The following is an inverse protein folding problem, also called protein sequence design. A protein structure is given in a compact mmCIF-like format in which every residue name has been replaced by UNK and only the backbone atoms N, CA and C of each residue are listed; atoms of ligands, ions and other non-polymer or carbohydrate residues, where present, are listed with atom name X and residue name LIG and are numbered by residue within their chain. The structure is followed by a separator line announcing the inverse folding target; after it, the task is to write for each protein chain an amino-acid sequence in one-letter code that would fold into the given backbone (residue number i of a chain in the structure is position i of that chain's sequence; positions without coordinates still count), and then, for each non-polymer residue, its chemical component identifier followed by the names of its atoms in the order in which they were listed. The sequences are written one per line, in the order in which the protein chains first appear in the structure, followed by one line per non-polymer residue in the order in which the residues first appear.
data_IF_697793440080
#
_entry.id   IF_697793440080
#
_cell.length_a   1.000
_cell.length_b   1.000
_cell.length_c   1.000
_cell.angle_alpha   90.00
_cell.angle_beta   90.00
_cell.angle_gamma   90.00
#
_symmetry.space_group_name_H-M   'P 1'
#
loop_
_entity.id
_entity.type
_entity.pdbx_description
1 polymer ?
#
# COMPACT_ATOMS: atom_id res chain seq x y z
N UNK A 1 -28.51 -53.37 7.90
CA UNK A 1 -28.24 -52.50 9.15
C UNK A 1 -28.91 -50.90 8.29
N UNK A 2 -29.62 -50.56 9.14
CA UNK A 2 -30.39 -49.28 8.54
C UNK A 2 -30.29 -48.42 8.33
N UNK A 3 -30.84 -47.52 7.10
CA UNK A 3 -30.29 -45.96 6.56
C UNK A 3 -30.40 -45.04 7.86
N UNK A 4 -30.37 -43.47 7.55
CA UNK A 4 -31.07 -42.50 7.32
C UNK A 4 -30.35 -41.23 6.36
N UNK A 5 -31.25 -40.46 5.41
CA UNK A 5 -30.59 -39.50 4.93
C UNK A 5 -30.99 -38.68 5.53
N UNK A 6 -30.80 -37.51 5.30
CA UNK A 6 -31.75 -35.84 5.45
C UNK A 6 -33.22 -35.72 5.72
N UNK A 7 -33.23 -34.15 6.09
CA UNK A 7 -34.36 -33.41 5.27
C UNK A 7 -34.18 -31.65 5.80
N UNK A 8 -34.42 -31.45 4.70
CA UNK A 8 -34.43 -29.95 4.75
C UNK A 8 -35.61 -29.46 5.11
N UNK A 9 -36.35 -27.86 4.84
CA UNK A 9 -37.51 -27.15 5.03
C UNK A 9 -37.27 -26.15 5.77
N UNK A 10 -37.22 -24.98 6.06
CA UNK A 10 -38.74 -24.31 4.70
C UNK A 10 -38.48 -22.91 4.93
N UNK A 11 -38.75 -22.13 3.59
CA UNK A 11 -39.11 -20.76 3.59
C UNK A 11 -40.35 -19.62 4.37
N UNK A 12 -40.12 -18.76 4.86
CA UNK A 12 -41.39 -17.88 4.94
C UNK A 12 -40.79 -16.42 4.70
N UNK A 13 -41.52 -15.58 3.83
CA UNK A 13 -41.94 -14.73 3.51
C UNK A 13 -42.81 -13.86 4.76
N UNK A 14 -42.53 -12.21 5.08
CA UNK A 14 -43.20 -11.28 5.37
C UNK A 14 -42.93 -9.85 5.11
N UNK A 15 -43.27 -9.55 4.47
CA UNK A 15 -43.93 -8.14 4.13
C UNK A 15 -44.97 -7.50 4.65
N UNK A 16 -44.63 -6.70 5.81
CA UNK A 16 -45.70 -5.31 6.40
C UNK A 16 -45.58 -3.91 6.12
N UNK A 17 -45.99 -3.33 5.09
CA UNK A 17 -46.51 -2.07 4.87
C UNK A 17 -47.67 -1.47 6.31
N UNK A 18 -47.28 -0.47 6.76
CA UNK A 18 -48.21 0.25 7.52
C UNK A 18 -47.09 1.86 7.59
N UNK A 19 -48.18 2.65 7.60
CA UNK A 19 -47.88 4.38 7.42
C UNK A 19 -47.78 4.98 8.73
N UNK A 20 -47.46 6.03 9.25
CA UNK A 20 -48.17 7.04 9.06
C UNK A 20 -47.41 8.13 10.90
N UNK A 21 -46.81 9.30 10.18
CA UNK A 21 -47.12 10.63 11.15
C UNK A 21 -46.39 10.30 12.80
N UNK A 22 -45.30 11.00 12.97
CA UNK A 22 -44.97 11.74 14.00
C UNK A 22 -44.11 12.62 13.37
N UNK A 23 -44.43 14.11 13.19
CA UNK A 23 -43.79 15.50 13.33
C UNK A 23 -42.91 15.66 14.76
N UNK A 24 -42.07 15.15 14.87
CA UNK A 24 -41.49 15.98 16.50
C UNK A 24 -40.27 16.81 16.00
N UNK A 25 -40.75 17.96 15.92
CA UNK A 25 -39.44 18.97 15.58
C UNK A 25 -38.26 18.75 16.59
N UNK A 26 -37.51 18.45 16.21
CA UNK A 26 -35.95 18.73 16.10
C UNK A 26 -35.23 19.72 16.35
N UNK A 27 -35.61 20.81 17.61
CA UNK A 27 -34.99 21.68 17.89
C UNK A 27 -33.38 21.39 17.86
N UNK A 28 -32.72 21.89 16.53
CA UNK A 28 -31.29 22.03 15.98
C UNK A 28 -30.52 22.46 17.16
N UNK A 29 -29.84 21.65 17.63
CA UNK A 29 -28.68 22.20 18.93
C UNK A 29 -27.67 22.47 18.16
N UNK A 30 -27.16 23.70 18.25
CA UNK A 30 -25.64 23.63 17.36
C UNK A 30 -24.41 22.86 18.08
N UNK A 31 -24.46 21.89 16.99
CA UNK A 31 -23.22 20.88 17.17
C UNK A 31 -22.12 21.84 17.82
N UNK A 32 -20.61 21.44 18.15
CA UNK A 32 -19.86 21.80 19.13
C UNK A 32 -19.32 21.75 17.88
N UNK A 33 -18.32 23.56 17.74
CA UNK A 33 -17.69 23.97 16.65
C UNK A 33 -16.23 23.38 17.03
N UNK A 34 -16.04 21.82 16.61
CA UNK A 34 -14.65 21.58 16.46
C UNK A 34 -13.58 22.61 15.69
N UNK A 35 -12.63 23.12 16.65
CA UNK A 35 -12.12 24.20 16.09
C UNK A 35 -10.44 23.22 14.95
N UNK A 36 -11.28 23.22 13.94
CA UNK A 36 -10.41 22.58 13.15
C UNK A 36 -9.16 23.18 12.95
N UNK A 37 -7.80 22.02 13.15
CA UNK A 37 -6.71 22.65 13.76
C UNK A 37 -5.89 23.48 12.35
N UNK A 38 -5.69 24.42 12.72
CA UNK A 38 -4.56 25.04 11.29
C UNK A 38 -3.88 24.49 10.92
N UNK A 39 -3.57 24.24 9.37
CA UNK A 39 -2.43 23.78 9.15
C UNK A 39 -1.18 24.37 9.22
N UNK A 40 -0.47 23.34 9.96
CA UNK A 40 0.89 23.86 10.81
C UNK A 40 1.72 24.02 9.15
N UNK A 41 2.49 25.35 9.29
CA UNK A 41 3.02 25.39 7.74
C UNK A 41 4.05 24.42 7.37
N UNK A 42 3.85 24.25 6.29
CA UNK A 42 4.38 22.87 5.44
C UNK A 42 5.74 22.71 5.50
N UNK A 43 6.62 22.06 6.10
CA UNK A 43 7.76 21.98 6.34
C UNK A 43 8.21 22.20 4.76
N UNK A 44 9.09 23.12 4.39
CA UNK A 44 10.01 22.64 2.90
C UNK A 44 10.48 21.68 2.60
N UNK A 45 10.35 21.36 1.23
CA UNK A 45 11.36 19.92 1.19
C UNK A 45 12.74 20.48 0.88
N UNK A 46 13.71 19.80 1.19
CA UNK A 46 14.82 19.87 0.72
C UNK A 46 14.77 19.35 -0.43
N UNK A 47 14.43 19.74 -2.28
CA UNK A 47 14.77 19.15 -3.47
C UNK A 47 16.70 18.22 -3.03
N UNK A 48 16.68 16.78 -3.05
CA UNK A 48 17.96 16.29 -3.34
C UNK A 48 17.90 16.16 -5.28
N UNK A 49 19.57 16.53 -5.16
CA UNK A 49 19.75 15.88 -7.08
C UNK A 49 19.49 14.66 -7.52
N UNK A 50 18.82 13.98 -6.60
CA UNK A 50 18.97 12.28 -6.45
C UNK A 50 17.80 11.60 -6.32
N UNK A 51 16.61 12.66 -6.10
CA UNK A 51 15.79 12.47 -5.62
C UNK A 51 14.40 11.20 -6.61
N UNK A 52 14.59 11.96 -7.97
CA UNK A 52 14.16 11.04 -9.02
C UNK A 52 14.30 9.60 -9.03
N UNK A 53 15.94 9.40 -8.73
CA UNK A 53 16.43 8.00 -8.79
C UNK A 53 16.13 7.29 -7.69
N UNK A 54 15.79 8.20 -6.25
CA UNK A 54 15.24 7.36 -5.50
C UNK A 54 13.78 6.92 -5.12
N UNK A 55 13.06 7.86 -6.04
CA UNK A 55 11.69 7.21 -6.35
C UNK A 55 11.87 6.29 -7.06
N UNK A 56 12.43 5.99 -8.18
CA UNK A 56 12.53 4.83 -8.99
C UNK A 56 13.12 3.75 -8.34
N UNK A 57 14.08 3.45 -7.46
CA UNK A 57 14.89 3.07 -6.83
C UNK A 57 13.44 1.43 -5.87
N UNK A 58 12.99 3.25 -4.93
CA UNK A 58 11.82 2.98 -4.36
C UNK A 58 10.74 1.29 -4.99
N UNK A 59 10.46 2.19 -6.00
CA UNK A 59 9.48 1.39 -6.82
C UNK A 59 9.95 0.25 -7.50
N UNK A 60 11.10 -0.09 -7.91
CA UNK A 60 11.79 -0.97 -8.39
C UNK A 60 11.71 -2.38 -6.86
N UNK A 61 12.08 -1.87 -5.65
CA UNK A 61 12.37 -2.32 -4.44
C UNK A 61 11.05 -3.31 -4.09
N UNK A 62 9.52 -2.45 -4.59
CA UNK A 62 8.38 -2.75 -4.42
C UNK A 62 8.07 -3.92 -5.01
N UNK A 63 8.11 -3.56 -6.52
CA UNK A 63 8.54 -4.88 -6.98
C UNK A 63 9.21 -5.75 -7.38
N UNK A 64 10.31 -5.74 -7.08
CA UNK A 64 10.98 -7.19 -6.06
C UNK A 64 10.34 -7.72 -4.86
N UNK A 65 9.96 -6.64 -3.77
CA UNK A 65 9.73 -7.57 -2.89
C UNK A 65 8.09 -8.24 -3.52
N UNK A 66 7.50 -7.60 -4.02
CA UNK A 66 6.19 -8.64 -4.41
C UNK A 66 6.74 -9.79 -5.20
N UNK A 67 7.33 -9.81 -5.96
CA UNK A 67 7.80 -10.90 -7.05
C UNK A 67 8.89 -12.01 -6.70
N UNK A 68 9.51 -11.64 -5.37
CA UNK A 68 10.14 -12.56 -4.72
C UNK A 68 9.51 -13.58 -3.59
N UNK A 69 8.33 -13.27 -2.71
CA UNK A 69 7.58 -13.41 -2.04
C UNK A 69 5.94 -14.03 -3.20
N UNK A 70 6.10 -13.84 -4.22
CA UNK A 70 5.36 -15.07 -4.42
C UNK A 70 5.97 -16.23 -5.42
N UNK A 71 7.57 -15.66 -5.70
CA UNK A 71 8.10 -17.10 -6.02
C UNK A 71 8.71 -17.58 -5.03
N UNK A 72 9.20 -17.50 -3.68
CA UNK A 72 10.04 -18.23 -2.44
C UNK A 72 8.92 -18.88 -1.82
N UNK A 73 9.20 -20.22 -1.39
CA UNK A 73 8.21 -21.00 -0.79
C UNK A 73 8.39 -20.74 0.99
N UNK A 74 9.41 -19.39 1.04
CA UNK A 74 9.27 -18.84 2.91
C UNK A 74 9.33 -17.15 2.16
N UNK A 75 8.08 -16.54 2.56
CA UNK A 75 8.06 -15.31 2.55
C UNK A 75 9.23 -14.18 3.59
N UNK A 76 9.48 -13.38 2.99
CA UNK A 76 10.82 -12.37 3.15
C UNK A 76 10.15 -11.08 3.44
N UNK A 77 10.56 -10.62 4.80
CA UNK A 77 10.17 -8.96 4.77
C UNK A 77 11.60 -8.01 4.59
N UNK A 78 12.82 -8.86 4.34
CA UNK A 78 13.75 -8.15 4.37
C UNK A 78 13.69 -6.88 3.60
N UNK A 79 13.23 -7.19 2.32
CA UNK A 79 12.93 -5.75 1.39
C UNK A 79 12.45 -4.50 1.75
N UNK A 80 11.06 -5.07 2.38
CA UNK A 80 10.25 -4.12 3.00
C UNK A 80 11.06 -3.15 4.16
N UNK A 81 11.61 -3.95 5.16
CA UNK A 81 12.11 -3.40 5.94
C UNK A 81 13.27 -2.50 6.03
N UNK A 82 14.53 -3.04 4.86
CA UNK A 82 15.59 -2.08 4.08
C UNK A 82 14.95 -0.81 3.55
N UNK A 83 13.31 -1.11 2.88
CA UNK A 83 12.98 0.25 2.10
C UNK A 83 12.53 1.07 3.01
N UNK A 84 12.19 0.79 4.09
CA UNK A 84 11.36 1.50 5.15
C UNK A 84 12.42 2.32 5.81
N UNK A 85 13.90 1.85 6.37
CA UNK A 85 15.25 1.84 6.93
C UNK A 85 15.66 2.97 5.87
N UNK A 86 15.49 3.12 4.74
CA UNK A 86 16.09 3.90 3.29
C UNK A 86 15.20 5.43 3.59
N UNK A 87 13.25 5.38 3.71
CA UNK A 87 12.55 6.11 3.70
C UNK A 87 13.10 6.98 5.10
N UNK A 88 12.92 5.85 6.34
CA UNK A 88 13.69 6.79 7.72
C UNK A 88 14.40 8.14 7.61
N UNK A 89 15.52 7.41 6.68
CA UNK A 89 16.63 8.39 6.35
C UNK A 89 16.66 9.25 5.36
N UNK A 90 16.33 8.91 4.43
CA UNK A 90 16.07 10.07 3.47
C UNK A 90 15.24 11.18 3.84
N UNK A 91 14.52 10.78 4.27
CA UNK A 91 12.52 11.62 4.60
C UNK A 91 12.73 12.12 6.11
N UNK A 92 13.76 11.73 6.69
CA UNK A 92 13.39 12.11 8.11
C UNK A 92 13.32 13.67 8.29
N UNK A 93 11.82 13.91 8.66
CA UNK A 93 11.57 15.15 9.14
C UNK A 93 10.62 15.91 7.82
N UNK A 94 10.75 15.01 7.01
CA UNK A 94 10.02 15.52 5.71
C UNK A 94 9.38 14.85 5.17
N UNK A 95 7.46 15.27 5.86
CA UNK A 95 6.28 14.06 5.80
C UNK A 95 5.59 13.88 4.36
N UNK A 96 5.97 14.80 3.71
CA UNK A 96 5.57 14.97 1.80
C UNK A 96 6.22 13.57 1.04
N UNK A 97 7.97 14.57 0.79
CA UNK A 97 8.85 13.43 0.30
C UNK A 97 9.17 11.97 0.91
N UNK A 98 8.61 11.28 2.41
CA UNK A 98 8.35 10.15 3.03
C UNK A 98 7.27 9.65 1.79
N UNK A 99 6.23 10.48 1.60
CA UNK A 99 4.75 9.55 1.37
C UNK A 99 4.50 9.41 -0.34
N UNK A 100 5.95 10.80 -1.18
CA UNK A 100 6.14 10.08 -2.61
C UNK A 100 7.19 8.60 -2.43
N UNK A 101 8.17 8.33 -1.86
CA UNK A 101 9.06 6.96 -1.54
C UNK A 101 8.35 6.07 -1.16
N UNK A 102 6.88 6.35 -0.49
CA UNK A 102 6.28 5.13 0.20
C UNK A 102 5.47 4.78 -1.45
N UNK A 103 4.71 5.69 -1.61
CA UNK A 103 4.15 5.91 -2.75
C UNK A 103 4.38 4.67 -3.99
N UNK A 104 6.16 5.26 -4.17
CA UNK A 104 6.15 4.58 -5.43
C UNK A 104 6.31 2.78 -5.36
N UNK A 105 6.94 2.77 -3.79
CA UNK A 105 7.15 1.20 -3.60
C UNK A 105 5.75 0.79 -3.48
N UNK A 106 4.95 1.53 -3.09
CA UNK A 106 3.37 0.53 -3.06
C UNK A 106 2.53 0.66 -4.80
N UNK A 107 3.06 1.53 -5.56
CA UNK A 107 3.22 1.70 -6.62
C UNK A 107 3.78 -0.13 -7.80
N UNK A 108 5.10 0.36 -7.23
CA UNK A 108 5.85 -0.85 -7.80
C UNK A 108 5.73 -2.10 -7.25
N UNK A 109 4.96 -2.49 -6.52
CA UNK A 109 4.55 -3.60 -5.56
C UNK A 109 3.16 -4.39 -6.69
N UNK A 110 2.07 -3.21 -6.48
CA UNK A 110 0.88 -3.12 -7.06
C UNK A 110 0.98 -3.48 -8.58
N UNK A 111 1.73 -2.88 -9.02
CA UNK A 111 2.39 -3.38 -10.46
C UNK A 111 2.32 -4.59 -11.07
N UNK A 112 3.25 -5.49 -10.28
CA UNK A 112 3.29 -6.86 -10.40
C UNK A 112 1.69 -7.89 -9.57
N UNK A 113 1.21 -7.34 -8.68
CA UNK A 113 0.33 -7.81 -8.07
C UNK A 113 -0.89 -7.76 -8.96
N UNK A 114 -1.06 -6.70 -9.53
CA UNK A 114 -2.01 -6.94 -10.58
C UNK A 114 -2.10 -7.55 -12.08
N UNK A 115 -0.70 -8.98 -12.43
CA UNK A 115 -0.52 -9.28 -13.28
C UNK A 115 -0.42 -10.85 -13.09
N UNK A 116 0.33 -10.87 -11.68
CA UNK A 116 0.60 -12.19 -11.83
C UNK A 116 0.05 -12.20 -10.04
N UNK A 117 -0.34 -13.40 -9.97
CA UNK A 117 -0.99 -14.53 -8.90
C UNK A 117 -0.45 -15.44 -8.71
N UNK A 118 0.54 -16.25 -9.12
CA UNK A 118 1.41 -17.63 -8.62
C UNK A 118 2.57 -17.11 -9.44
N UNK A 119 3.73 -17.78 -9.09
CA UNK A 119 4.74 -17.78 -9.36
C UNK A 119 4.82 -18.56 -10.99
N UNK A 120 5.68 -18.12 -12.14
CA UNK A 120 5.73 -18.58 -13.42
C UNK A 120 7.05 -17.67 -13.81
N UNK A 121 7.72 -18.55 -15.03
CA UNK A 121 8.96 -18.55 -15.47
C UNK A 121 9.28 -16.92 -15.54
N UNK A 122 7.79 -15.94 -16.50
CA UNK A 122 8.11 -14.87 -16.74
C UNK A 122 8.46 -13.32 -15.25
N UNK A 123 7.65 -14.12 -14.27
CA UNK A 123 7.41 -13.68 -13.10
C UNK A 123 9.27 -13.47 -12.65
N UNK A 124 9.52 -14.75 -12.32
CA UNK A 124 11.27 -14.80 -11.94
C UNK A 124 12.02 -14.29 -12.70
N UNK A 125 11.69 -13.78 -14.01
CA UNK A 125 13.06 -13.11 -15.11
C UNK A 125 12.54 -12.04 -14.62
N UNK A 126 11.69 -11.01 -14.11
CA UNK A 126 11.19 -10.13 -14.03
C UNK A 126 11.67 -9.96 -12.76
N UNK A 127 11.65 -10.65 -11.79
CA UNK A 127 12.07 -10.61 -10.95
C UNK A 127 14.50 -9.99 -10.57
N UNK A 128 14.50 -11.33 -11.65
CA UNK A 128 15.86 -10.97 -11.71
C UNK A 128 16.58 -9.65 -12.39
N UNK A 129 15.58 -9.07 -13.29
CA UNK A 129 15.96 -8.13 -13.86
C UNK A 129 15.97 -6.87 -13.04
N UNK A 130 14.96 -6.80 -12.15
CA UNK A 130 14.40 -5.37 -11.17
C UNK A 130 15.12 -5.71 -9.98
N UNK A 131 15.76 -6.75 -9.92
CA UNK A 131 16.92 -6.56 -8.84
C UNK A 131 18.50 -6.46 -9.10
N UNK A 132 18.60 -6.43 -10.76
CA UNK A 132 19.56 -6.06 -11.39
C UNK A 132 19.45 -4.58 -11.88
N UNK A 133 18.65 -4.02 -11.96
CA UNK A 133 18.72 -2.47 -12.21
C UNK A 133 18.57 -1.44 -10.90
N UNK A 134 17.40 -2.63 -9.93
CA UNK A 134 17.61 -1.70 -8.39
C UNK A 134 19.11 -1.59 -8.12
N UNK A 135 20.09 -2.93 -7.88
CA UNK A 135 21.58 -2.72 -7.73
C UNK A 135 22.33 -1.69 -8.49
N UNK A 136 21.99 -1.32 -10.06
CA UNK A 136 23.06 -0.75 -10.36
C UNK A 136 22.24 0.70 -10.18
N UNK A 137 20.88 1.05 -9.89
CA UNK A 137 20.49 2.62 -9.62
C UNK A 137 21.29 2.73 -7.91
N UNK A 138 20.92 2.43 -7.32
CA UNK A 138 21.10 2.22 -5.74
C UNK A 138 23.00 2.27 -6.34
N UNK A 139 23.99 1.50 -6.81
CA UNK A 139 25.31 1.79 -6.85
C UNK A 139 25.86 3.14 -7.68
N UNK A 140 24.72 3.82 -8.33
CA UNK A 140 24.96 5.11 -9.36
C UNK A 140 24.43 6.14 -8.65
N UNK A 141 23.53 5.68 -7.74
CA UNK A 141 23.32 7.53 -6.43
C UNK A 141 24.26 7.20 -5.55
N UNK A 142 24.82 5.93 -4.85
CA UNK A 142 26.33 5.92 -3.93
C UNK A 142 27.44 6.60 -4.56
N UNK A 143 27.82 6.41 -6.05
CA UNK A 143 28.59 6.73 -6.71
C UNK A 143 28.96 8.12 -6.76
N UNK A 144 27.61 8.65 -7.26
CA UNK A 144 27.92 10.12 -7.14
C UNK A 144 27.39 11.51 -6.38
N UNK A 145 26.53 10.82 -5.16
CA UNK A 145 26.09 11.54 -3.80
C UNK A 145 26.32 10.68 -2.75
N UNK A 146 26.79 9.25 -2.49
CA UNK A 146 27.54 8.78 -0.98
C UNK A 146 28.64 9.55 -0.57
N UNK A 147 28.28 10.49 0.52
CA UNK A 147 29.80 11.19 0.91
C UNK A 147 30.56 10.39 1.90
#
# INVERSE_FOLDING_TARGET
MIDTRLPSRLLLTGILLATAAGAAAQEKQPAPQTTAPSPSPAQEEKPTPYDQRLIRLAEILGSVHYLRNLCLDQSEDGWRRSTQELIDKEAAGEPKRRERITAAFNRGYRTFASVYTRCTEPATLAEERYRAEGATLASEIVARFGN
#
